data_IF_897975729767
#
_entry.id   IF_897975729767
#
_cell.length_a   1.000
_cell.length_b   1.000
_cell.length_c   1.000
_cell.angle_alpha   90.00
_cell.angle_beta   90.00
_cell.angle_gamma   90.00
#
_symmetry.space_group_name_H-M   'P 1'
#
loop_
_entity.id
_entity.type
_entity.pdbx_description
1 polymer ?
#
# COMPACT_ATOMS: atom_id res chain seq x y z
N UNK A 1 0.09 -17.77 -27.73
CA UNK A 1 -0.77 -16.14 -27.83
C UNK A 1 -1.18 -15.43 -26.99
N UNK A 2 -1.40 -14.26 -26.51
CA UNK A 2 -1.89 -13.73 -25.64
C UNK A 2 -3.45 -14.01 -25.26
N UNK A 3 -3.49 -14.26 -23.58
CA UNK A 3 -4.72 -14.63 -23.27
C UNK A 3 -4.79 -16.16 -22.97
N UNK A 4 -4.03 -17.00 -24.07
CA UNK A 4 -4.17 -18.57 -23.99
C UNK A 4 -3.82 -19.37 -22.68
N UNK A 5 -3.81 -20.75 -22.47
CA UNK A 5 -3.97 -21.26 -21.10
C UNK A 5 -2.13 -21.46 -20.81
N UNK A 6 -1.47 -21.02 -21.51
CA UNK A 6 0.33 -21.35 -20.67
C UNK A 6 0.79 -19.79 -21.35
N UNK A 7 0.12 -18.36 -21.79
CA UNK A 7 0.11 -17.17 -21.18
C UNK A 7 -0.22 -17.07 -19.74
N UNK A 8 -1.33 -17.60 -18.91
CA UNK A 8 -2.20 -17.16 -18.02
C UNK A 8 -2.33 -18.11 -16.93
N UNK A 9 -1.64 -19.02 -17.34
CA UNK A 9 -1.04 -20.56 -15.71
C UNK A 9 0.31 -20.63 -15.88
N UNK A 10 0.62 -20.65 -14.63
CA UNK A 10 2.13 -21.01 -14.22
C UNK A 10 2.32 -22.57 -14.26
N UNK A 11 3.37 -22.34 -15.24
CA UNK A 11 3.27 -24.43 -15.61
C UNK A 11 4.73 -25.01 -14.71
N UNK A 12 4.70 -25.62 -13.37
CA UNK A 12 5.73 -25.78 -13.15
C UNK A 12 6.92 -27.29 -13.41
N UNK A 13 7.44 -26.81 -15.33
CA UNK A 13 8.39 -28.05 -15.58
C UNK A 13 9.10 -26.86 -16.70
N UNK A 14 9.92 -27.65 -17.66
CA UNK A 14 10.59 -26.77 -18.86
C UNK A 14 10.02 -25.95 -19.78
N UNK A 15 9.12 -25.34 -19.32
CA UNK A 15 7.71 -24.73 -20.29
C UNK A 15 8.21 -23.51 -20.67
N UNK A 16 8.60 -22.72 -22.10
CA UNK A 16 8.93 -21.80 -22.45
C UNK A 16 7.87 -20.50 -23.26
N UNK A 17 7.02 -19.76 -22.67
CA UNK A 17 6.27 -18.84 -23.43
C UNK A 17 6.78 -17.99 -24.22
N UNK A 18 6.73 -17.72 -25.71
CA UNK A 18 7.19 -16.81 -26.09
C UNK A 18 5.67 -15.90 -26.87
N UNK A 19 5.86 -14.67 -26.02
CA UNK A 19 4.50 -13.88 -26.83
C UNK A 19 5.17 -12.52 -27.34
N UNK A 20 4.61 -12.15 -28.39
CA UNK A 20 5.15 -11.30 -29.29
C UNK A 20 4.31 -9.94 -29.04
N UNK A 21 5.06 -8.76 -28.19
CA UNK A 21 4.63 -7.62 -28.43
C UNK A 21 4.88 -6.87 -29.09
N UNK A 22 3.93 -5.41 -29.50
CA UNK A 22 3.68 -4.10 -30.56
C UNK A 22 4.74 -3.32 -30.02
N UNK A 23 5.15 -3.05 -28.73
CA UNK A 23 5.65 -2.02 -28.06
C UNK A 23 5.87 -2.52 -26.56
N UNK A 24 6.45 -1.71 -25.88
CA UNK A 24 6.92 -1.66 -24.36
C UNK A 24 5.79 -1.70 -23.38
N UNK A 25 4.59 -0.93 -23.41
CA UNK A 25 3.51 -0.60 -22.94
C UNK A 25 2.92 -1.96 -23.48
N UNK A 26 2.39 -2.41 -23.88
CA UNK A 26 1.81 -3.76 -24.58
C UNK A 26 2.19 -4.73 -23.78
N UNK A 27 4.19 -4.68 -24.11
CA UNK A 27 4.71 -5.93 -23.45
C UNK A 27 4.15 -5.90 -21.94
N UNK A 28 4.27 -4.70 -21.04
CA UNK A 28 4.09 -4.61 -19.54
C UNK A 28 2.52 -5.51 -19.70
N UNK A 29 1.75 -5.01 -20.00
CA UNK A 29 0.30 -5.24 -20.11
C UNK A 29 0.16 -6.84 -20.29
N UNK A 30 0.73 -7.79 -21.12
CA UNK A 30 0.97 -8.71 -21.26
C UNK A 30 1.64 -9.30 -19.76
N UNK A 31 2.38 -9.24 -19.61
CA UNK A 31 2.99 -9.62 -18.51
C UNK A 31 2.05 -9.48 -17.22
N UNK A 32 1.55 -8.17 -16.81
CA UNK A 32 0.32 -7.65 -15.78
C UNK A 32 -0.95 -8.95 -15.78
N UNK A 33 -1.05 -8.57 -16.93
CA UNK A 33 -2.85 -9.76 -17.08
C UNK A 33 -2.30 -11.00 -16.54
N UNK A 34 -1.62 -11.65 -16.54
CA UNK A 34 -1.29 -13.42 -15.74
C UNK A 34 -2.07 -12.61 -14.25
N UNK A 35 -1.63 -11.69 -13.98
CA UNK A 35 -1.63 -11.66 -12.38
C UNK A 35 -0.65 -12.00 -11.01
N UNK A 36 0.60 -13.21 -12.07
CA UNK A 36 1.44 -13.65 -11.44
C UNK A 36 2.80 -11.83 -11.29
N UNK A 37 3.35 -11.78 -9.83
CA UNK A 37 4.16 -10.81 -10.16
C UNK A 37 5.42 -11.15 -9.22
N UNK A 38 6.28 -12.67 -9.52
CA UNK A 38 7.36 -12.66 -8.33
C UNK A 38 8.85 -11.93 -9.28
N UNK A 39 9.10 -12.14 -10.19
CA UNK A 39 10.28 -11.76 -10.74
C UNK A 39 9.88 -11.22 -12.24
N UNK A 40 10.43 -10.24 -12.63
CA UNK A 40 10.51 -10.13 -14.25
C UNK A 40 11.93 -9.35 -14.32
N UNK A 41 12.36 -8.81 -15.87
CA UNK A 41 13.37 -8.44 -16.04
C UNK A 41 13.29 -7.85 -17.40
N UNK A 42 13.89 -6.40 -17.77
CA UNK A 42 14.34 -6.20 -18.79
C UNK A 42 15.46 -6.15 -18.77
N UNK A 43 15.69 -5.77 -20.18
CA UNK A 43 16.79 -5.59 -21.09
C UNK A 43 16.58 -4.40 -21.71
N UNK A 44 17.49 -3.31 -21.55
CA UNK A 44 17.67 -1.60 -22.32
C UNK A 44 18.54 -1.21 -21.84
N UNK A 45 19.14 -0.47 -22.58
CA UNK A 45 20.04 1.03 -22.28
C UNK A 45 19.00 2.20 -22.36
N UNK A 46 17.90 2.44 -23.02
CA UNK A 46 16.99 3.81 -22.62
C UNK A 46 16.51 3.51 -21.29
N UNK A 47 16.95 4.53 -20.37
CA UNK A 47 16.60 5.02 -19.08
C UNK A 47 15.47 5.20 -19.10
N UNK A 48 14.57 6.22 -20.01
CA UNK A 48 13.38 5.97 -20.39
C UNK A 48 12.53 4.59 -20.25
N UNK A 49 13.15 3.44 -21.22
CA UNK A 49 12.04 2.83 -21.54
C UNK A 49 12.12 1.50 -19.46
N UNK A 50 12.89 1.96 -19.17
CA UNK A 50 13.73 1.29 -17.84
C UNK A 50 12.61 2.16 -16.51
N UNK A 51 12.58 3.13 -16.66
CA UNK A 51 11.55 3.72 -15.73
C UNK A 51 10.18 3.77 -16.14
N UNK A 52 9.94 3.62 -17.42
CA UNK A 52 8.34 3.70 -17.77
C UNK A 52 7.96 1.85 -17.26
N UNK A 53 9.11 0.90 -17.72
CA UNK A 53 8.49 -0.43 -16.98
C UNK A 53 9.14 -0.71 -15.48
N UNK A 54 9.61 0.32 -15.01
CA UNK A 54 9.45 0.29 -13.49
C UNK A 54 8.50 0.75 -13.03
N UNK A 55 7.72 1.60 -13.29
CA UNK A 55 6.59 1.92 -12.81
C UNK A 55 4.99 2.03 -12.98
N UNK A 56 5.06 0.25 -14.27
CA UNK A 56 4.45 0.18 -14.41
C UNK A 56 4.09 -1.61 -14.45
N UNK A 57 5.13 -1.70 -14.28
CA UNK A 57 5.41 -3.50 -14.34
C UNK A 57 4.76 -3.90 -13.01
N UNK A 58 4.12 -4.95 -12.36
CA UNK A 58 3.60 -5.42 -11.11
C UNK A 58 4.40 -6.91 -10.72
N UNK A 59 5.82 -6.56 -10.52
CA UNK A 59 6.29 -7.98 -9.66
C UNK A 59 7.04 -7.57 -8.47
N UNK A 60 7.43 -8.51 -7.60
CA UNK A 60 7.90 -7.77 -6.47
C UNK A 60 9.35 -7.80 -6.45
N UNK A 61 10.18 -8.57 -7.70
CA UNK A 61 11.66 -7.77 -7.85
C UNK A 61 11.69 -7.97 -9.20
N UNK A 62 12.66 -6.88 -9.38
CA UNK A 62 12.46 -5.98 -11.03
C UNK A 62 14.01 -6.27 -11.23
N UNK A 63 14.37 -6.73 -12.32
CA UNK A 63 16.11 -7.12 -12.91
C UNK A 63 16.03 -5.70 -14.05
N UNK A 64 17.39 -5.50 -13.93
CA UNK A 64 17.78 -4.75 -15.31
C UNK A 64 18.91 -5.08 -15.54
N UNK A 65 18.91 -5.63 -17.14
CA UNK A 65 20.14 -5.97 -17.71
C UNK A 65 20.90 -7.08 -16.93
N UNK A 66 19.93 -7.89 -16.15
CA UNK A 66 21.00 -9.12 -16.07
C UNK A 66 19.45 -10.09 -15.77
N UNK A 67 19.95 -11.65 -15.13
CA UNK A 67 19.21 -12.86 -15.00
C UNK A 67 18.23 -12.59 -13.65
N UNK A 68 17.21 -12.83 -13.80
CA UNK A 68 16.29 -12.96 -13.05
C UNK A 68 16.16 -13.86 -11.85
N UNK A 69 17.11 -14.43 -11.69
CA UNK A 69 17.50 -15.35 -10.67
C UNK A 69 18.61 -15.31 -9.34
N UNK A 70 19.29 -15.70 -8.70
CA UNK A 70 19.84 -15.54 -7.58
C UNK A 70 19.42 -14.52 -6.56
N UNK A 71 18.41 -14.65 -6.12
CA UNK A 71 18.52 -13.09 -4.93
C UNK A 71 18.87 -13.56 -3.93
N UNK A 72 19.65 -12.72 -3.27
CA UNK A 72 20.49 -12.74 -1.61
C UNK A 72 19.80 -12.03 -0.69
N UNK A 73 19.70 -12.64 0.24
CA UNK A 73 19.37 -11.69 1.79
C UNK A 73 20.19 -10.38 2.01
N UNK A 74 19.62 -9.44 1.99
CA UNK A 74 19.61 -8.22 2.15
C UNK A 74 20.10 -7.14 1.06
N UNK A 75 20.76 -8.04 -0.16
CA UNK A 75 21.28 -7.49 -1.41
C UNK A 75 19.54 -7.31 -2.67
N UNK A 76 18.88 -8.38 -2.43
CA UNK A 76 17.90 -8.59 -2.98
C UNK A 76 16.66 -9.10 -2.02
N UNK A 77 15.82 -8.25 -1.46
CA UNK A 77 14.80 -8.79 -0.52
C UNK A 77 13.47 -9.28 -1.24
N UNK A 78 13.36 -10.71 -1.42
CA UNK A 78 12.71 -11.48 -2.41
C UNK A 78 11.13 -12.04 -1.79
N UNK A 79 10.50 -11.83 -2.86
CA UNK A 79 8.69 -11.73 -2.22
C UNK A 79 8.08 -11.03 -3.44
N UNK A 80 7.15 -12.04 -4.11
CA UNK A 80 6.03 -11.48 -5.27
C UNK A 80 4.76 -10.48 -4.78
N UNK A 81 3.62 -9.66 -5.46
CA UNK A 81 2.94 -9.55 -5.67
C UNK A 81 1.80 -10.47 -6.60
N UNK A 82 0.48 -10.08 -6.22
CA UNK A 82 -0.53 -10.74 -6.86
C UNK A 82 -0.66 -12.25 -6.52
N UNK A 83 -0.73 -13.00 -7.61
CA UNK A 83 -0.84 -14.11 -7.26
C UNK A 83 0.11 -15.08 -6.34
N UNK A 84 1.44 -14.61 -6.80
CA UNK A 84 2.96 -14.46 -5.98
C UNK A 84 2.66 -14.23 -4.60
N UNK A 85 1.97 -13.54 -4.26
CA UNK A 85 1.75 -13.31 -2.97
C UNK A 85 1.06 -14.25 -1.80
N UNK A 86 0.93 -13.99 -0.72
CA UNK A 86 0.43 -14.68 0.70
C UNK A 86 0.35 -13.67 1.43
N UNK A 87 -1.07 -13.35 1.96
CA UNK A 87 -1.17 -12.26 2.79
C UNK A 87 -0.62 -10.79 2.63
N UNK A 88 0.08 -10.25 3.81
CA UNK A 88 0.54 -9.08 3.60
C UNK A 88 1.89 -8.97 2.21
N UNK A 89 2.15 -10.15 2.09
CA UNK A 89 3.54 -10.00 0.59
C UNK A 89 4.50 -9.47 0.98
N UNK A 90 5.00 -9.85 2.13
CA UNK A 90 6.36 -9.14 2.73
C UNK A 90 7.80 -9.57 2.23
N UNK A 91 8.03 -8.98 1.41
CA UNK A 91 9.98 -9.88 1.37
C UNK A 91 10.16 -10.60 2.10
N UNK A 92 11.26 -11.31 1.91
CA UNK A 92 12.04 -12.07 2.79
C UNK A 92 13.41 -11.52 2.55
N UNK A 93 14.24 -12.14 4.02
CA UNK A 93 15.85 -11.02 3.64
C UNK A 93 15.71 -9.78 3.97
N UNK A 94 14.94 -9.09 4.75
CA UNK A 94 14.92 -7.81 4.99
C UNK A 94 14.03 -7.49 6.19
N UNK A 95 14.72 -6.51 7.61
CA UNK A 95 13.93 -6.05 8.86
C UNK A 95 12.79 -6.35 8.81
N UNK A 96 12.10 -5.64 7.98
CA UNK A 96 10.62 -5.80 8.39
C UNK A 96 9.74 -7.20 8.39
N UNK A 97 10.64 -7.56 7.77
CA UNK A 97 9.55 -9.42 7.47
C UNK A 97 9.62 -10.09 9.21
N UNK A 98 10.44 -9.90 9.94
CA UNK A 98 10.03 -9.81 11.13
C UNK A 98 8.90 -10.02 11.80
N UNK A 99 8.12 -8.29 11.56
CA UNK A 99 6.92 -8.22 12.29
C UNK A 99 5.41 -8.85 11.96
N UNK A 100 5.91 -10.18 11.08
CA UNK A 100 5.05 -11.77 10.74
C UNK A 100 4.62 -12.08 12.43
N UNK A 101 6.04 -12.33 12.75
CA UNK A 101 6.15 -12.75 13.76
C UNK A 101 5.90 -12.56 15.09
N UNK A 102 5.74 -11.11 15.67
CA UNK A 102 5.80 -10.34 16.67
C UNK A 102 4.40 -10.02 17.06
N UNK A 103 3.85 -9.86 17.99
CA UNK A 103 2.40 -8.77 18.42
C UNK A 103 3.16 -7.48 19.17
N UNK A 104 2.60 -6.57 18.52
CA UNK A 104 2.67 -5.19 18.79
C UNK A 104 2.17 -4.98 20.18
N UNK A 105 2.67 -3.92 21.17
CA UNK A 105 2.21 -3.32 22.28
C UNK A 105 2.63 -1.96 22.54
N UNK A 106 1.41 -1.02 22.68
CA UNK A 106 1.34 0.23 22.97
C UNK A 106 2.82 0.27 23.47
N UNK A 107 3.33 1.46 23.88
CA UNK A 107 3.97 1.86 25.00
C UNK A 107 4.27 3.16 25.60
N UNK A 108 4.29 4.23 24.72
CA UNK A 108 4.06 5.56 24.59
C UNK A 108 3.78 5.67 22.87
N UNK A 109 3.56 7.36 23.08
CA UNK A 109 3.64 8.10 21.86
C UNK A 109 4.87 7.91 21.24
N UNK A 110 4.61 8.15 20.02
CA UNK A 110 6.08 8.52 19.29
C UNK A 110 6.66 9.77 19.46
N UNK A 111 7.89 9.49 19.63
CA UNK A 111 9.40 10.35 19.59
C UNK A 111 9.04 11.28 17.81
N UNK A 112 8.92 12.65 18.21
CA UNK A 112 8.92 13.24 16.61
C UNK A 112 10.00 14.38 16.64
N UNK A 113 11.08 14.06 15.52
CA UNK A 113 12.20 14.72 15.69
C UNK A 113 12.39 16.46 14.93
N UNK A 114 11.24 16.17 14.11
CA UNK A 114 10.63 17.28 13.36
C UNK A 114 9.14 18.18 13.30
N UNK A 115 9.07 19.28 13.29
CA UNK A 115 7.96 19.54 13.23
C UNK A 115 7.51 19.69 12.31
N UNK A 116 6.95 19.73 11.05
CA UNK A 116 6.29 19.40 10.30
C UNK A 116 5.00 20.77 10.16
N UNK A 117 5.03 21.98 8.91
CA UNK A 117 3.92 22.49 8.54
C UNK A 117 3.78 22.02 7.30
N UNK A 118 2.46 21.68 6.89
CA UNK A 118 1.61 21.24 5.82
C UNK A 118 0.09 21.78 5.71
N UNK A 119 -0.67 21.73 4.66
CA UNK A 119 -2.13 21.76 4.94
C UNK A 119 -2.90 20.69 6.17
N UNK A 120 -2.29 19.29 5.94
CA UNK A 120 -2.77 18.87 7.05
C UNK A 120 -2.65 18.56 8.34
N UNK A 121 -1.11 19.43 8.52
CA UNK A 121 -1.38 19.86 9.98
C UNK A 121 -1.97 21.38 10.01
N UNK A 122 -1.87 22.29 9.54
CA UNK A 122 -2.94 23.35 9.82
C UNK A 122 -4.48 22.84 9.62
N UNK A 123 -4.71 21.60 9.12
CA UNK A 123 -6.15 21.27 9.18
C UNK A 123 -6.41 20.89 10.60
N UNK A 124 -5.58 20.00 11.23
CA UNK A 124 -5.49 19.07 12.77
C UNK A 124 -5.89 20.25 13.71
N UNK A 125 -4.45 21.21 13.54
CA UNK A 125 -4.43 22.76 14.42
C UNK A 125 -6.10 23.34 14.28
N UNK A 126 -6.32 23.49 13.23
CA UNK A 126 -7.68 24.46 13.18
C UNK A 126 -8.53 23.37 13.93
N UNK A 127 -9.03 21.64 13.51
CA UNK A 127 -9.77 21.32 14.80
C UNK A 127 -9.45 21.41 16.05
N UNK A 128 -8.21 21.43 16.39
CA UNK A 128 -7.98 21.38 17.77
C UNK A 128 -8.08 22.43 18.53
N UNK A 129 -8.13 23.66 17.86
CA UNK A 129 -8.88 25.26 18.60
C UNK A 129 -10.44 25.02 18.73
N UNK A 130 -11.00 24.59 17.84
CA UNK A 130 -12.23 24.90 17.68
C UNK A 130 -13.24 23.33 18.12
N UNK A 131 -12.47 21.95 18.71
CA UNK A 131 -13.11 21.15 19.72
C UNK A 131 -12.14 20.92 20.75
N UNK A 132 -12.72 21.27 21.76
CA UNK A 132 -12.60 19.90 23.27
C UNK A 132 -12.18 19.10 23.51
N UNK A 133 -11.69 18.21 21.98
CA UNK A 133 -11.24 16.53 21.67
C UNK A 133 -9.81 16.55 21.70
N UNK A 134 -9.52 15.48 23.25
CA UNK A 134 -8.29 14.65 22.78
C UNK A 134 -7.88 13.88 22.12
N UNK A 135 -8.58 13.83 20.91
CA UNK A 135 -8.40 12.64 20.28
C UNK A 135 -7.40 13.68 18.75
N UNK A 136 -7.99 14.98 19.13
CA UNK A 136 -6.80 15.95 18.19
C UNK A 136 -5.53 15.81 18.39
N UNK A 137 -5.18 15.96 19.79
CA UNK A 137 -3.86 15.74 20.36
C UNK A 137 -3.30 14.50 19.50
N UNK A 138 -3.93 13.63 19.94
CA UNK A 138 -2.94 12.00 19.56
C UNK A 138 -2.82 11.78 17.68
N UNK A 139 -4.35 12.58 17.33
CA UNK A 139 -3.97 13.25 15.86
C UNK A 139 -2.88 14.32 14.97
N UNK A 140 -2.76 15.28 16.17
CA UNK A 140 -1.46 16.20 15.81
C UNK A 140 0.11 15.19 15.63
N UNK A 141 0.32 14.39 17.06
CA UNK A 141 1.03 13.60 17.02
C UNK A 141 1.06 12.53 15.53
N UNK A 142 0.39 11.57 15.86
CA UNK A 142 0.42 10.82 14.61
C UNK A 142 0.75 11.42 13.41
N UNK A 143 -0.02 12.08 13.09
CA UNK A 143 0.32 12.94 11.45
C UNK A 143 1.93 13.73 11.45
N UNK A 144 2.61 13.87 12.72
CA UNK A 144 4.01 14.20 12.56
C UNK A 144 4.98 13.40 12.48
N UNK A 145 4.32 11.80 13.17
CA UNK A 145 5.02 10.72 13.13
C UNK A 145 4.80 10.19 11.45
N UNK A 146 3.80 10.31 11.01
CA UNK A 146 3.48 9.86 9.37
C UNK A 146 4.24 10.60 8.84
N UNK A 147 4.57 11.38 8.98
CA UNK A 147 5.19 12.91 7.77
C UNK A 147 6.33 12.42 7.95
N UNK A 148 7.07 12.12 9.44
CA UNK A 148 8.72 12.25 9.67
C UNK A 148 9.31 10.90 8.74
N UNK A 149 8.16 9.37 9.39
CA UNK A 149 8.49 8.29 8.33
C UNK A 149 8.05 8.15 7.02
N UNK A 150 7.50 8.79 6.48
CA UNK A 150 7.15 9.22 4.96
C UNK A 150 8.67 9.65 4.55
N UNK A 151 9.00 10.90 4.86
CA UNK A 151 9.82 11.34 4.54
C UNK A 151 11.43 10.68 4.77
N UNK A 152 11.69 9.77 5.51
CA UNK A 152 12.77 9.43 5.76
C UNK A 152 12.60 7.34 5.80
N UNK A 153 11.72 7.11 5.06
CA UNK A 153 11.79 5.66 5.01
C UNK A 153 11.00 5.64 3.63
N UNK A 154 9.71 5.52 3.52
CA UNK A 154 8.87 5.40 2.90
C UNK A 154 8.86 6.00 1.36
N UNK A 155 9.01 7.17 1.01
CA UNK A 155 9.27 7.75 -0.32
C UNK A 155 10.90 7.40 -0.53
N UNK A 156 11.68 6.72 -0.19
CA UNK A 156 12.81 6.91 -0.70
C UNK A 156 13.29 5.29 -1.12
N UNK A 157 13.63 5.48 -2.47
CA UNK A 157 14.29 3.91 -2.83
C UNK A 157 15.50 4.06 -2.15
N UNK A 158 15.75 2.59 -1.49
CA UNK A 158 17.53 2.52 -0.49
C UNK A 158 18.08 1.57 -1.10
N UNK A 159 19.13 1.74 -1.41
CA UNK A 159 20.18 0.37 -1.45
C UNK A 159 20.92 0.08 -0.09
N UNK A 160 20.61 -0.81 0.57
CA UNK A 160 21.12 -1.05 2.19
C UNK A 160 22.57 -2.14 1.94
N UNK A 161 22.64 -2.44 0.36
CA UNK A 161 24.07 -3.00 0.78
C UNK A 161 24.77 -2.66 0.07
N UNK A 162 24.70 -1.47 -0.99
CA UNK A 162 25.88 -0.70 -1.62
C UNK A 162 27.24 -1.54 -2.06
N UNK A 163 27.06 -3.00 -3.16
CA UNK A 163 27.71 -3.47 -4.06
C UNK A 163 28.16 -2.71 -4.80
N UNK A 164 29.17 -2.92 -4.92
CA UNK A 164 30.90 -2.46 -6.13
C UNK A 164 29.44 -2.99 -7.40
N UNK A 165 29.91 -2.27 -8.17
CA UNK A 165 29.11 -2.94 -9.61
C UNK A 165 27.53 -3.17 -9.82
N UNK A 166 26.94 -2.85 -8.69
CA UNK A 166 25.12 -3.17 -8.51
C UNK A 166 24.10 -2.08 -8.04
N UNK A 167 23.84 -1.74 -8.68
CA UNK A 167 22.26 -1.03 -7.73
C UNK A 167 21.21 -1.71 -7.43
N UNK A 168 20.95 -1.97 -6.14
CA UNK A 168 19.77 -2.85 -5.30
C UNK A 168 18.89 -2.02 -4.81
N UNK A 169 18.13 -1.59 -5.06
CA UNK A 169 17.02 -0.27 -4.69
C UNK A 169 15.68 -0.70 -4.33
N UNK A 170 15.30 -0.74 -2.94
CA UNK A 170 14.24 -0.88 -2.46
C UNK A 170 13.26 -0.35 -1.97
N UNK A 171 12.62 0.03 -2.69
CA UNK A 171 11.04 0.76 -2.41
C UNK A 171 9.95 0.61 -2.18
N UNK A 172 9.20 1.31 -1.34
CA UNK A 172 7.89 1.39 -0.98
C UNK A 172 6.91 1.45 -2.11
N UNK A 173 6.11 1.04 -2.67
CA UNK A 173 4.84 1.44 -4.00
C UNK A 173 3.43 2.02 -3.06
N UNK A 174 3.12 3.09 -3.19
CA UNK A 174 1.86 3.37 -2.12
C UNK A 174 0.46 2.11 -3.29
N UNK A 175 -0.50 1.39 -2.20
CA UNK A 175 -1.14 0.71 -2.57
C UNK A 175 -2.33 1.59 -3.28
N UNK A 176 -3.22 1.25 -4.74
CA UNK A 176 -4.22 2.36 -5.21
C UNK A 176 -5.20 2.51 -4.62
N UNK A 177 -6.09 1.34 -4.33
CA UNK A 177 -7.40 1.71 -3.50
C UNK A 177 -7.25 1.31 -2.23
N UNK A 178 -7.34 1.63 -1.29
CA UNK A 178 -7.76 1.12 0.10
C UNK A 178 -9.34 1.64 0.41
N UNK A 179 -9.85 0.75 1.17
CA UNK A 179 -11.29 0.85 2.09
C UNK A 179 -10.90 1.19 3.25
N UNK A 180 -11.61 2.21 4.16
CA UNK A 180 -11.30 2.22 5.77
C UNK A 180 -12.45 1.92 5.85
N UNK A 181 -12.92 0.91 6.64
CA UNK A 181 -14.15 0.35 7.24
C UNK A 181 -14.06 0.77 8.68
N UNK A 182 -15.60 1.69 8.68
CA UNK A 182 -16.07 2.40 10.01
C UNK A 182 -16.94 1.55 10.74
N UNK A 183 -16.94 0.95 12.02
CA UNK A 183 -17.84 0.52 12.59
C UNK A 183 -18.57 1.44 13.69
N UNK A 184 -19.62 0.75 14.42
CA UNK A 184 -20.15 1.84 15.44
C UNK A 184 -19.13 2.54 16.43
N UNK A 185 -18.75 1.41 16.88
CA UNK A 185 -17.43 1.36 18.04
C UNK A 185 -16.11 1.65 16.97
N UNK A 186 -16.25 2.49 16.89
CA UNK A 186 -14.51 3.37 16.28
C UNK A 186 -14.46 4.55 16.69
N UNK A 187 -13.61 4.95 17.22
CA UNK A 187 -13.33 6.42 17.64
C UNK A 187 -12.87 7.35 16.58
N UNK A 188 -12.98 8.86 16.71
CA UNK A 188 -12.79 9.62 15.71
C UNK A 188 -11.07 9.86 15.38
N UNK A 189 -10.17 9.03 16.62
CA UNK A 189 -8.91 9.47 16.33
C UNK A 189 -8.74 7.69 15.13
N UNK A 190 -9.08 6.93 15.83
CA UNK A 190 -9.16 5.56 15.36
C UNK A 190 -9.19 5.82 13.40
N UNK A 191 -9.87 6.52 12.94
CA UNK A 191 -10.40 6.37 11.71
C UNK A 191 -9.82 7.71 11.07
N UNK A 192 -9.71 8.89 11.58
CA UNK A 192 -9.08 10.20 10.78
C UNK A 192 -7.45 9.47 11.12
N UNK A 193 -7.19 9.09 12.21
CA UNK A 193 -5.61 8.89 11.64
C UNK A 193 -5.31 7.99 10.54
N UNK A 194 -6.22 6.92 10.15
CA UNK A 194 -5.80 5.68 8.69
C UNK A 194 -6.00 6.72 7.60
N UNK A 195 -6.93 7.47 7.57
CA UNK A 195 -7.44 8.56 6.53
C UNK A 195 -5.64 9.94 6.25
N UNK A 196 -5.54 10.23 7.42
CA UNK A 196 -4.10 10.97 7.44
C UNK A 196 -2.75 10.09 7.33
N UNK A 197 -3.20 8.82 7.56
CA UNK A 197 -1.77 7.66 7.13
C UNK A 197 -2.09 7.40 6.03
N UNK A 198 -3.24 7.45 5.03
CA UNK A 198 -3.71 7.45 3.50
C UNK A 198 -3.10 8.21 2.85
N UNK A 199 -3.67 9.42 3.46
CA UNK A 199 -3.17 10.92 2.42
C UNK A 199 -1.48 11.29 2.66
N UNK A 200 -1.10 10.88 3.91
CA UNK A 200 0.39 11.31 3.48
C UNK A 200 0.96 10.12 2.62
N UNK A 201 0.45 8.96 2.62
CA UNK A 201 1.37 8.53 1.57
C UNK A 201 0.70 8.28 0.07
N UNK A 202 0.17 9.11 -0.06
CA UNK A 202 -0.48 9.41 -1.49
C UNK A 202 -1.64 8.27 -1.90
N UNK A 203 -2.32 7.84 -1.12
CA UNK A 203 -2.81 6.89 -1.65
C UNK A 203 -4.53 7.22 -1.75
N UNK A 204 -5.17 6.93 -2.34
CA UNK A 204 -6.02 7.05 -2.50
C UNK A 204 -7.25 6.17 -1.61
N UNK A 205 -8.48 6.35 -1.11
CA UNK A 205 -9.23 5.97 -0.30
C UNK A 205 -10.36 5.89 -0.17
N UNK A 206 -11.10 4.74 -0.09
CA UNK A 206 -13.17 5.23 0.41
C UNK A 206 -12.91 4.55 1.87
N UNK A 207 -13.81 6.00 2.22
CA UNK A 207 -14.34 5.32 3.49
C UNK A 207 -16.01 4.61 3.71
N UNK A 208 -16.49 3.50 4.41
CA UNK A 208 -17.31 2.72 4.02
C UNK A 208 -17.43 2.74 5.78
N UNK A 209 -18.86 3.56 5.99
CA UNK A 209 -19.25 3.65 7.24
C UNK A 209 -20.31 2.84 7.38
N UNK A 210 -20.12 2.22 8.69
CA UNK A 210 -21.24 1.18 9.31
C UNK A 210 -22.15 1.90 10.61
N UNK A 211 -22.85 2.87 10.33
CA UNK A 211 -23.46 3.05 12.33
C UNK A 211 -22.81 3.96 12.87
N UNK A 212 -21.82 5.04 12.26
CA UNK A 212 -21.15 5.73 12.99
C UNK A 212 -21.75 7.19 13.01
N UNK A 213 -22.60 7.51 13.68
CA UNK A 213 -23.13 9.47 13.68
C UNK A 213 -21.93 10.18 13.99
N UNK A 214 -21.40 9.84 14.90
CA UNK A 214 -20.02 11.14 15.38
C UNK A 214 -19.34 10.82 14.24
N UNK A 215 -18.40 9.83 13.55
CA UNK A 215 -17.99 10.30 12.56
C UNK A 215 -18.48 10.74 11.12
N UNK A 216 -19.35 10.30 10.97
CA UNK A 216 -20.14 10.78 10.01
C UNK A 216 -19.67 12.01 10.06
N UNK A 217 -20.65 12.99 10.71
CA UNK A 217 -21.17 14.21 10.99
C UNK A 217 -19.59 14.94 10.53
N UNK A 218 -18.06 14.61 11.62
CA UNK A 218 -17.04 15.33 11.32
C UNK A 218 -16.61 15.40 9.88
N UNK A 219 -16.79 14.13 9.21
CA UNK A 219 -15.84 13.81 7.63
C UNK A 219 -16.78 14.04 7.36
N UNK A 220 -18.33 14.72 6.85
CA UNK A 220 -19.23 15.38 6.17
C UNK A 220 -18.84 16.64 5.80
N UNK A 221 -18.06 17.27 7.11
CA UNK A 221 -17.91 18.71 6.79
C UNK A 221 -15.98 19.10 6.88
N UNK A 222 -15.39 17.69 7.00
CA UNK A 222 -14.22 17.79 6.80
C UNK A 222 -13.47 17.84 5.59
N UNK A 223 -14.06 18.16 4.51
CA UNK A 223 -14.08 18.29 2.86
C UNK A 223 -12.18 18.25 2.77
N UNK A 224 -11.75 19.22 3.50
CA UNK A 224 -9.98 18.94 3.22
C UNK A 224 -9.12 17.73 3.11
N UNK A 225 -9.70 17.02 3.98
CA UNK A 225 -9.61 14.99 4.45
C UNK A 225 -9.54 14.88 2.72
N UNK A 226 -10.73 15.21 2.28
CA UNK A 226 -10.85 14.01 0.88
C UNK A 226 -10.36 14.92 -0.50
N UNK A 227 -9.51 14.22 -1.58
CA UNK A 227 -9.79 14.93 -2.96
C UNK A 227 -10.76 13.94 -3.40
N UNK A 228 -10.92 14.58 -5.11
CA UNK A 228 -11.66 14.17 -6.06
C UNK A 228 -12.09 12.56 -6.17
N UNK A 229 -10.93 12.20 -6.30
CA UNK A 229 -10.59 10.83 -5.83
C UNK A 229 -11.27 10.00 -4.71
N UNK A 230 -11.50 10.37 -3.65
CA UNK A 230 -11.81 10.02 -2.44
C UNK A 230 -13.37 10.10 -2.50
N UNK A 231 -13.77 8.96 -1.18
CA UNK A 231 -15.31 8.75 -1.18
C UNK A 231 -15.62 8.46 0.45
N UNK A 232 -16.77 9.18 0.59
CA UNK A 232 -17.34 8.74 1.92
C UNK A 232 -18.85 8.13 1.63
N UNK A 233 -19.04 6.81 2.13
CA UNK A 233 -20.29 6.10 1.56
C UNK A 233 -20.82 5.05 3.02
N UNK A 234 -22.30 5.21 3.46
CA UNK A 234 -22.66 4.31 4.13
C UNK A 234 -23.06 3.29 3.52
N UNK A 235 -23.11 1.71 4.36
CA UNK A 235 -23.44 0.62 3.60
C UNK A 235 -22.98 -0.55 4.99
N UNK A 236 -23.63 -1.08 4.92
CA UNK A 236 -24.57 -2.52 6.00
C UNK A 236 -23.28 -2.93 5.57
N UNK A 237 -22.07 -4.37 6.19
CA UNK A 237 -21.74 -4.97 6.20
C UNK A 237 -21.43 -6.15 4.77
N UNK A 238 -23.47 -6.15 5.00
CA UNK A 238 -23.91 -7.49 3.45
C UNK A 238 -23.25 -6.55 1.97
N UNK A 239 -23.70 -5.18 2.20
CA UNK A 239 -23.71 -4.38 0.92
C UNK A 239 -22.08 -4.37 0.81
N UNK A 240 -21.22 -3.98 1.84
CA UNK A 240 -19.59 -3.56 1.65
C UNK A 240 -18.88 -4.85 1.37
N UNK A 241 -19.03 -6.14 1.64
CA UNK A 241 -18.76 -8.01 0.97
C UNK A 241 -18.82 -7.33 -0.10
N UNK A 242 -19.16 -7.11 -0.95
CA UNK A 242 -20.26 -7.25 -2.08
C UNK A 242 -19.14 -6.39 -3.43
N UNK A 243 -18.21 -5.52 -2.40
CA UNK A 243 -17.06 -5.04 -3.19
C UNK A 243 -16.28 -4.53 -2.64
N UNK A 244 -15.71 -5.69 -1.29
CA UNK A 244 -14.24 -6.08 -1.38
C UNK A 244 -13.54 -6.67 -1.69
N UNK A 245 -13.65 -7.01 -3.32
CA UNK A 245 -12.68 -7.59 -4.17
C UNK A 245 -12.30 -6.51 -4.56
N UNK A 246 -12.63 -5.75 -4.64
CA UNK A 246 -12.41 -3.81 -5.47
C UNK A 246 -11.47 -3.27 -5.28
N UNK A 247 -10.78 -3.24 -3.69
CA UNK A 247 -10.21 -2.46 -3.32
C UNK A 247 -8.52 -3.96 -2.77
N UNK A 248 -7.35 -2.98 -2.72
CA UNK A 248 -6.03 -3.80 -2.58
C UNK A 248 -5.96 -4.01 -1.00
N UNK A 249 -6.79 -3.46 -0.65
CA UNK A 249 -6.49 -3.52 0.97
C UNK A 249 -8.22 -2.87 1.60
N UNK A 250 -8.57 -3.79 2.89
CA UNK A 250 -9.50 -2.91 3.63
C UNK A 250 -8.87 -2.94 4.71
N UNK A 251 -8.53 -1.58 5.87
CA UNK A 251 -8.62 -1.06 6.63
C UNK A 251 -9.77 -1.26 8.05
N UNK A 252 -9.62 -2.13 9.07
CA UNK A 252 -10.20 -2.09 10.35
C UNK A 252 -9.59 -1.23 11.28
N UNK A 253 -10.18 -1.04 12.08
CA UNK A 253 -9.75 -0.53 13.51
C UNK A 253 -9.10 -1.39 14.09
N UNK A 254 -9.90 -2.30 14.59
CA UNK A 254 -9.35 -3.83 15.42
C UNK A 254 -9.59 -5.09 14.75
N UNK A 255 -8.75 -5.85 14.47
CA UNK A 255 -8.94 -7.27 14.01
C UNK A 255 -10.79 -7.87 14.80
N UNK A 256 -11.25 -7.58 15.78
CA UNK A 256 -12.41 -8.03 16.24
C UNK A 256 -13.72 -7.19 15.63
N UNK A 257 -13.18 -5.85 15.03
CA UNK A 257 -14.41 -5.77 14.27
C UNK A 257 -14.80 -6.17 12.64
N UNK A 258 -13.80 -7.23 12.21
CA UNK A 258 -13.60 -7.73 11.05
C UNK A 258 -15.03 -8.67 11.40
N UNK A 259 -16.07 -8.23 10.23
CA UNK A 259 -17.27 -8.82 10.08
C UNK A 259 -17.11 -10.63 9.34
N UNK A 260 -17.69 -11.58 9.97
CA UNK A 260 -17.27 -13.33 9.38
C UNK A 260 -17.69 -13.61 8.39
N UNK A 261 -18.61 -12.27 7.75
CA UNK A 261 -18.87 -12.68 6.04
C UNK A 261 -17.95 -12.10 5.00
N UNK A 262 -16.73 -11.07 5.86
CA UNK A 262 -14.74 -11.02 4.98
C UNK A 262 -14.32 -12.15 4.78
N UNK A 263 -14.57 -13.07 5.58
CA UNK A 263 -13.42 -14.09 5.55
C UNK A 263 -14.23 -15.54 4.32
N UNK A 264 -15.09 -15.20 4.27
CA UNK A 264 -16.68 -15.97 3.38
C UNK A 264 -16.31 -15.88 1.85
N UNK A 265 -15.63 -14.82 1.42
CA UNK A 265 -15.20 -14.10 0.32
C UNK A 265 -13.96 -14.33 -0.27
#
# INVERSE_FOLDING_TARGET
SEGNFTHMNELFGPVLAVVKANDLEHAIKIVNDTGYGLTSGIESLDEREVNYWKENLKAGNLYINRGTTGAVVLRQPFGGMGKSAIGAGRKVGIFNYITQFVDFKEKSAPKVSKKYNNDLTKFIEKCKNSHKNEDFNKLEIALQSYLENYENEFSKAKDYANVRGEDNHFRYLPLKNVVIRVTSGDTLFEVVSRILAAKVSGVHFKVSLNNNALVKSFLEVSKELFSSRDSLVEQSDEEFVKFIKNYDRVIYSDISKVPELVFEE
#
